data_IF_893238029012
#
_entry.id   IF_893238029012
#
_cell.length_a   1.000
_cell.length_b   1.000
_cell.length_c   1.000
_cell.angle_alpha   90.00
_cell.angle_beta   90.00
_cell.angle_gamma   90.00
#
_symmetry.space_group_name_H-M   'P 1'
#
loop_
_entity.id
_entity.type
_entity.pdbx_description
1 polymer ?
#
# COMPACT_ATOMS: atom_id res chain seq x y z
N UNK A 1 -9.82 -28.13 21.44
CA UNK A 1 -10.38 -26.60 21.87
C UNK A 1 -9.90 -25.44 22.10
N UNK A 2 -8.22 -25.29 22.33
CA UNK A 2 -7.42 -24.02 22.61
C UNK A 2 -6.85 -23.51 21.34
N UNK A 3 -7.28 -24.21 20.09
CA UNK A 3 -6.32 -23.62 19.14
C UNK A 3 -7.16 -22.83 17.86
N UNK A 4 -8.37 -22.81 17.99
CA UNK A 4 -9.21 -21.82 17.47
C UNK A 4 -9.69 -20.39 17.58
N UNK A 5 -8.61 -19.96 19.07
CA UNK A 5 -9.25 -18.98 19.69
C UNK A 5 -8.01 -18.45 19.36
N UNK A 6 -6.33 -18.51 19.23
CA UNK A 6 -5.51 -18.03 19.04
C UNK A 6 -5.33 -17.29 17.61
N UNK A 7 -5.77 -18.23 16.81
CA UNK A 7 -5.73 -17.94 14.59
C UNK A 7 -6.66 -17.12 14.64
N UNK A 8 -7.99 -16.96 15.48
CA UNK A 8 -8.82 -15.39 15.33
C UNK A 8 -8.30 -14.26 15.80
N UNK A 9 -7.28 -14.29 16.85
CA UNK A 9 -6.30 -12.98 17.35
C UNK A 9 -5.45 -13.01 16.60
N UNK A 10 -4.71 -13.45 15.76
CA UNK A 10 -3.70 -13.21 14.56
C UNK A 10 -4.42 -12.44 13.22
N UNK A 11 -5.54 -13.29 13.13
CA UNK A 11 -5.89 -12.62 11.57
C UNK A 11 -6.78 -11.38 12.15
N UNK A 12 -7.19 -10.61 13.63
CA UNK A 12 -7.20 -9.68 13.74
C UNK A 12 -5.90 -8.69 14.24
N UNK A 13 -5.61 -9.02 14.63
CA UNK A 13 -3.63 -8.28 14.54
C UNK A 13 -3.12 -7.94 13.08
N UNK A 14 -3.33 -9.30 12.13
CA UNK A 14 -3.09 -8.64 10.69
C UNK A 14 -3.58 -7.78 10.24
N UNK A 15 -4.98 -7.71 10.42
CA UNK A 15 -6.06 -6.51 9.64
C UNK A 15 -5.72 -5.59 9.92
N UNK A 16 -5.46 -5.46 11.43
CA UNK A 16 -5.22 -4.26 12.24
C UNK A 16 -3.77 -3.80 11.78
N UNK A 17 -2.95 -4.46 11.68
CA UNK A 17 -1.08 -4.24 10.77
C UNK A 17 -1.64 -3.76 9.82
N UNK A 18 -2.53 -4.10 9.27
CA UNK A 18 -2.24 -3.96 7.26
C UNK A 18 -3.12 -2.40 7.17
N UNK A 19 -4.05 -2.20 7.82
CA UNK A 19 -5.03 -1.30 7.95
C UNK A 19 -3.65 0.22 8.82
N UNK A 20 -3.23 0.35 9.62
CA UNK A 20 -2.05 0.82 9.97
C UNK A 20 -1.13 1.28 8.84
N UNK A 21 -0.81 -0.16 8.10
CA UNK A 21 0.46 -0.28 7.40
C UNK A 21 0.17 0.91 6.28
N UNK A 22 -0.97 1.09 5.52
CA UNK A 22 -1.97 1.45 4.51
C UNK A 22 -1.94 2.90 5.16
N UNK A 23 -2.52 3.23 6.51
CA UNK A 23 -3.13 4.82 6.71
C UNK A 23 -1.31 5.23 6.74
N UNK A 24 0.28 4.66 7.63
CA UNK A 24 1.12 4.85 7.54
C UNK A 24 1.92 5.35 5.80
N UNK A 25 1.75 4.62 5.02
CA UNK A 25 1.75 4.83 3.56
C UNK A 25 1.13 5.94 3.34
N UNK A 26 0.18 6.37 2.99
CA UNK A 26 -1.20 7.59 2.53
C UNK A 26 -0.43 8.70 3.24
N UNK A 27 -0.36 8.91 4.96
CA UNK A 27 1.09 9.91 5.10
C UNK A 27 1.67 9.90 4.48
N UNK A 28 2.61 9.11 4.52
CA UNK A 28 4.13 8.77 3.74
C UNK A 28 4.15 9.94 2.96
N UNK A 29 3.17 9.47 1.61
CA UNK A 29 3.33 10.15 0.22
C UNK A 29 3.29 11.32 0.48
N UNK A 30 1.78 11.72 1.17
CA UNK A 30 1.48 12.99 1.51
C UNK A 30 2.72 13.86 2.01
N UNK A 31 3.44 13.41 3.05
CA UNK A 31 4.35 13.87 3.26
C UNK A 31 5.39 14.37 2.60
N UNK A 32 5.78 13.17 1.78
CA UNK A 32 6.77 13.13 0.14
C UNK A 32 6.35 14.50 -0.22
N UNK A 33 4.95 14.95 -0.55
CA UNK A 33 4.31 15.45 -1.62
C UNK A 33 4.44 17.06 -1.41
N UNK A 34 4.48 16.58 0.11
CA UNK A 34 4.27 18.65 0.93
C UNK A 34 5.72 19.01 0.90
N UNK A 35 7.06 17.74 0.73
CA UNK A 35 8.53 18.30 1.11
C UNK A 35 9.03 19.40 0.34
N UNK A 36 9.05 20.58 0.45
CA UNK A 36 10.01 21.84 0.05
C UNK A 36 11.14 22.14 0.63
N UNK A 37 12.33 21.06 1.59
CA UNK A 37 13.19 20.56 2.27
C UNK A 37 13.55 19.50 1.94
N UNK A 38 14.79 19.50 2.05
CA UNK A 38 15.94 17.74 2.20
C UNK A 38 15.38 17.27 3.58
N UNK A 39 15.67 17.86 4.38
CA UNK A 39 15.43 16.95 5.92
C UNK A 39 13.61 16.26 6.10
N UNK A 40 12.71 17.44 5.47
CA UNK A 40 11.36 17.02 5.38
C UNK A 40 10.74 15.70 4.28
N UNK A 41 11.65 16.03 3.57
CA UNK A 41 12.09 14.89 2.34
C UNK A 41 12.35 13.47 2.93
N UNK A 42 13.56 13.35 3.85
CA UNK A 42 14.06 12.51 4.33
C UNK A 42 13.10 11.72 5.55
N UNK A 43 12.75 12.42 6.40
CA UNK A 43 11.55 11.72 7.44
C UNK A 43 10.33 11.32 6.69
N UNK A 44 10.07 12.05 5.48
CA UNK A 44 8.82 11.43 4.83
C UNK A 44 9.15 10.34 4.29
N UNK A 45 10.29 10.11 3.74
CA UNK A 45 10.61 8.30 3.26
C UNK A 45 10.47 7.71 3.94
N UNK A 46 10.86 8.05 5.32
CA UNK A 46 11.35 6.91 6.38
C UNK A 46 9.89 7.03 6.50
N UNK A 47 9.06 7.68 6.99
CA UNK A 47 7.68 7.44 7.20
C UNK A 47 7.08 6.57 6.35
N UNK A 48 7.27 6.64 4.88
CA UNK A 48 6.82 6.36 4.01
C UNK A 48 7.31 4.37 3.58
N UNK A 49 8.42 4.35 3.78
CA UNK A 49 8.86 3.02 4.00
C UNK A 49 8.59 2.01 5.24
N UNK A 50 8.36 2.24 6.25
CA UNK A 50 7.47 2.26 7.09
C UNK A 50 5.90 1.40 6.91
N UNK A 51 5.67 1.72 5.61
CA UNK A 51 4.61 1.79 5.10
C UNK A 51 4.60 0.40 4.14
N UNK A 52 5.86 0.13 3.83
CA UNK A 52 6.13 -0.82 3.06
C UNK A 52 5.93 -2.58 3.48
N UNK A 53 5.82 -2.69 5.14
CA UNK A 53 4.89 -4.00 5.77
C UNK A 53 3.67 -4.07 5.02
N UNK A 54 3.18 -3.16 4.83
CA UNK A 54 1.99 -3.69 3.91
C UNK A 54 2.07 -5.35 3.61
N UNK A 55 2.93 -5.40 2.25
CA UNK A 55 2.23 -6.78 1.36
C UNK A 55 2.59 -7.99 2.39
N UNK A 56 3.57 -7.79 3.35
CA UNK A 56 3.90 -8.58 4.64
C UNK A 56 2.47 -8.77 5.44
N UNK A 57 1.93 -8.17 5.65
CA UNK A 57 0.72 -8.09 6.57
C UNK A 57 -0.63 -9.06 5.40
N UNK A 58 -0.32 -8.45 4.04
CA UNK A 58 -1.61 -8.87 3.20
C UNK A 58 -1.04 -10.46 2.61
N UNK A 59 0.01 -10.78 2.62
CA UNK A 59 0.40 -12.34 2.37
C UNK A 59 0.09 -13.07 3.88
N UNK A 60 0.15 -12.43 5.05
CA UNK A 60 -0.09 -13.35 5.99
C UNK A 60 -1.44 -13.20 6.34
N UNK A 61 -2.63 -12.40 5.80
CA UNK A 61 -3.74 -12.23 5.86
C UNK A 61 -4.75 -12.88 4.52
N UNK A 62 -3.44 -13.03 3.80
CA UNK A 62 -4.22 -14.48 2.83
C UNK A 62 -4.16 -15.59 2.94
N UNK A 63 -3.55 -16.24 3.28
CA UNK A 63 -2.93 -17.53 4.37
C UNK A 63 -4.05 -17.58 5.50
N UNK A 64 -4.60 -16.16 5.95
CA UNK A 64 -4.86 -16.54 7.27
C UNK A 64 -6.44 -16.08 7.39
N UNK A 65 -6.95 -15.62 6.57
CA UNK A 65 -8.28 -15.18 6.01
C UNK A 65 -8.85 -15.89 5.40
N UNK A 66 -9.68 -16.55 5.62
CA UNK A 66 -11.18 -16.71 5.37
C UNK A 66 -11.57 -18.13 4.29
N UNK A 67 -11.09 -18.47 3.64
CA UNK A 67 -11.15 -19.28 2.39
C UNK A 67 -10.10 -20.36 2.06
N UNK A 68 -9.23 -20.64 2.90
CA UNK A 68 -8.54 -22.01 2.54
C UNK A 68 -9.43 -22.94 1.83
N UNK A 69 -10.18 -22.73 1.04
CA UNK A 69 -10.62 -23.59 -0.29
C UNK A 69 -9.43 -24.88 -0.38
N UNK A 70 -9.20 -25.99 0.24
CA UNK A 70 -7.96 -26.60 1.12
C UNK A 70 -7.25 -27.06 0.04
N UNK A 71 -7.08 -26.41 -1.63
CA UNK A 71 -5.86 -26.61 -2.65
C UNK A 71 -6.01 -25.55 -3.52
N UNK A 72 -5.88 -24.59 -3.01
CA UNK A 72 -6.16 -23.19 -3.91
C UNK A 72 -4.68 -22.67 -3.56
N UNK A 73 -3.87 -22.53 -2.53
CA UNK A 73 -2.69 -21.60 -2.24
C UNK A 73 -1.79 -21.01 -3.21
N UNK A 74 -1.36 -21.86 -3.82
CA UNK A 74 -0.63 -21.46 -5.05
C UNK A 74 -1.18 -20.52 -6.18
N UNK A 75 -3.15 -20.65 -6.45
CA UNK A 75 -3.47 -19.85 -7.53
C UNK A 75 -3.47 -18.58 -6.75
N UNK A 76 -4.09 -18.38 -5.85
CA UNK A 76 -4.26 -17.15 -5.02
C UNK A 76 -2.66 -16.23 -4.68
N UNK A 77 -1.69 -17.14 -4.40
CA UNK A 77 -0.72 -16.31 -5.04
C UNK A 77 0.36 -15.68 -6.06
N UNK A 78 -0.46 -16.57 -6.66
CA UNK A 78 -0.27 -16.35 -8.42
C UNK A 78 -0.92 -15.33 -8.35
N UNK A 79 -2.69 -15.38 -8.29
CA UNK A 79 -2.97 -13.76 -8.39
C UNK A 79 -2.64 -12.40 -8.26
N UNK A 80 -2.31 -12.53 -6.27
CA UNK A 80 -1.18 -11.65 -6.28
C UNK A 80 0.09 -11.03 -6.82
N UNK A 81 0.48 -12.03 -7.10
CA UNK A 81 2.01 -11.98 -7.95
C UNK A 81 1.42 -11.24 -9.43
N UNK A 82 0.73 -12.01 -10.40
CA UNK A 82 0.50 -11.32 -11.30
C UNK A 82 -0.35 -9.69 -10.98
N UNK A 83 -1.03 -9.13 -10.11
CA UNK A 83 -1.42 -8.01 -9.93
C UNK A 83 -0.33 -6.93 -9.45
N UNK A 84 0.74 -7.29 -8.48
CA UNK A 84 1.79 -6.55 -8.82
C UNK A 84 2.25 -7.02 -9.67
N UNK A 85 2.87 -7.61 -10.69
CA UNK A 85 3.47 -7.20 -11.40
C UNK A 85 2.72 -6.42 -12.71
N UNK A 86 1.59 -6.16 -12.94
CA UNK A 86 0.60 -5.58 -14.01
C UNK A 86 0.91 -3.99 -13.17
N UNK A 87 0.53 -3.68 -11.72
CA UNK A 87 0.90 -2.53 -10.63
C UNK A 87 2.25 -2.00 -11.27
N UNK A 88 3.23 -2.75 -11.23
CA UNK A 88 4.88 -2.14 -11.94
C UNK A 88 4.25 -1.79 -13.33
N UNK A 89 4.02 -2.67 -14.10
CA UNK A 89 4.28 -2.46 -15.66
C UNK A 89 3.32 -1.10 -15.98
N UNK A 90 1.92 -1.04 -15.26
CA UNK A 90 1.54 0.33 -15.46
C UNK A 90 1.97 1.51 -14.62
N UNK A 91 2.40 1.18 -13.85
CA UNK A 91 3.15 2.31 -12.53
C UNK A 91 4.51 2.77 -12.90
N UNK A 92 5.16 2.22 -13.34
CA UNK A 92 6.53 2.88 -13.92
C UNK A 92 6.70 3.90 -15.31
N UNK A 93 5.51 3.45 -15.90
CA UNK A 93 5.29 4.51 -17.34
C UNK A 93 4.18 5.76 -16.55
N UNK A 94 3.16 5.69 -15.92
CA UNK A 94 2.54 6.30 -15.58
C UNK A 94 3.36 7.48 -14.47
N UNK A 95 4.09 6.89 -13.55
CA UNK A 95 5.01 8.15 -12.94
C UNK A 95 6.22 8.77 -14.11
N UNK A 96 6.24 8.50 -14.87
CA UNK A 96 6.95 9.04 -15.69
C UNK A 96 6.62 9.77 -16.30
N UNK A 97 5.53 9.24 -17.16
CA UNK A 97 4.78 11.08 -17.61
C UNK A 97 4.01 11.71 -16.74
N UNK A 98 3.55 11.85 -15.37
CA UNK A 98 3.25 12.38 -14.11
C UNK A 98 4.65 13.30 -14.20
N UNK A 99 5.76 12.72 -13.73
CA UNK A 99 6.80 13.33 -13.46
C UNK A 99 7.35 14.44 -14.93
N UNK A 100 6.83 13.80 -15.99
CA UNK A 100 7.89 14.83 -16.98
C UNK A 100 6.36 16.33 -17.22
N UNK A 101 5.19 15.63 -17.27
CA UNK A 101 4.28 17.13 -17.31
C UNK A 101 4.58 18.00 -15.88
N UNK A 102 4.89 17.49 -14.54
CA UNK A 102 5.28 17.88 -13.50
C UNK A 102 6.58 18.97 -14.06
N UNK A 103 7.40 18.50 -14.23
CA UNK A 103 8.81 19.38 -14.90
C UNK A 103 7.99 20.65 -16.00
N UNK A 104 7.33 19.73 -16.93
CA UNK A 104 6.93 21.17 -17.92
C UNK A 104 6.62 22.21 -17.14
N UNK A 105 5.19 21.69 -16.06
CA UNK A 105 4.56 22.77 -15.40
C UNK A 105 5.75 23.55 -14.58
N UNK A 106 6.40 23.45 -13.98
CA UNK A 106 7.36 23.63 -13.17
C UNK A 106 6.89 24.60 -12.24
N UNK A 107 7.82 24.75 -10.65
CA UNK A 107 7.35 25.03 -9.81
C UNK A 107 6.79 24.72 -9.10
N UNK A 108 5.57 24.63 -7.97
CA UNK A 108 5.11 24.27 -6.84
C UNK A 108 4.41 22.44 -7.39
N UNK A 109 4.13 22.53 -8.83
CA UNK A 109 3.75 21.40 -9.18
C UNK A 109 4.83 20.18 -9.23
N UNK A 110 6.18 20.09 -8.89
CA UNK A 110 6.93 19.67 -8.69
C UNK A 110 6.62 18.09 -8.01
N UNK A 111 5.84 18.07 -7.04
CA UNK A 111 4.90 17.07 -6.10
C UNK A 111 4.05 16.50 -6.86
N UNK A 112 3.28 16.91 -8.00
CA UNK A 112 2.45 16.25 -8.83
C UNK A 112 2.11 14.69 -8.66
N UNK A 113 3.32 13.88 -8.94
CA UNK A 113 3.49 12.61 -8.58
C UNK A 113 3.30 11.81 -7.31
N UNK A 114 3.77 12.67 -6.94
CA UNK A 114 3.31 12.22 -5.30
C UNK A 114 1.85 12.32 -4.93
N UNK A 115 1.47 13.32 -5.37
CA UNK A 115 -0.48 13.63 -4.67
C UNK A 115 -1.36 12.79 -5.50
N UNK A 116 -0.83 12.47 -6.79
CA UNK A 116 -1.84 11.26 -7.57
C UNK A 116 -1.42 10.02 -6.95
N UNK A 117 -0.22 9.78 -6.64
CA UNK A 117 0.28 8.67 -5.79
C UNK A 117 -0.43 8.40 -4.28
N UNK A 118 -0.75 9.65 -3.25
CA UNK A 118 -1.64 9.37 -2.61
C UNK A 118 -2.85 9.36 -2.79
N UNK A 119 -3.67 9.99 -3.67
CA UNK A 119 -5.33 9.74 -4.18
C UNK A 119 -4.94 8.15 -4.54
N UNK A 120 -4.57 7.45 -5.23
CA UNK A 120 -4.27 5.80 -5.13
C UNK A 120 -4.14 5.17 -3.98
N UNK A 121 -3.44 5.84 -3.29
CA UNK A 121 -3.22 4.78 -1.31
C UNK A 121 -4.63 5.12 -0.81
N UNK A 122 -4.90 6.71 -0.95
CA UNK A 122 -6.36 6.70 -0.27
C UNK A 122 -7.70 6.01 -0.96
N UNK A 123 -7.68 5.88 -2.28
CA UNK A 123 -8.62 5.11 -2.85
C UNK A 123 -8.45 3.28 -2.51
N UNK A 124 -7.04 2.95 -2.16
CA UNK A 124 -7.20 1.46 -1.30
C UNK A 124 -7.09 1.44 -0.31
N UNK A 125 -7.24 2.22 0.69
CA UNK A 125 -7.58 2.70 1.80
C UNK A 125 -8.96 2.52 2.43
N UNK A 126 -9.44 3.21 1.20
CA UNK A 126 -11.41 3.00 1.22
C UNK A 126 -11.33 1.55 1.24
N UNK A 127 -11.40 1.21 -0.38
CA UNK A 127 -11.41 -0.42 -0.32
C UNK A 127 -11.40 -1.23 0.74
N UNK A 128 -10.17 -0.96 1.45
CA UNK A 128 -9.72 -1.76 2.32
C UNK A 128 -10.61 -1.70 3.97
N UNK A 129 -11.10 0.16 3.96
CA UNK A 129 -12.12 0.01 4.40
C UNK A 129 -13.63 -0.77 4.53
N UNK A 130 -13.96 -0.75 3.07
CA UNK A 130 -15.38 -1.48 2.77
C UNK A 130 -14.89 -2.48 2.69
N UNK A 131 -14.15 -3.36 2.61
CA UNK A 131 -14.42 -4.77 3.18
C UNK A 131 -14.23 -5.62 4.43
N UNK A 132 -13.57 -4.46 5.76
CA UNK A 132 -14.02 -4.65 7.26
C UNK A 132 -15.79 -4.55 7.14
N UNK A 133 -16.79 -3.90 6.79
CA UNK A 133 -18.19 -3.31 6.89
C UNK A 133 -19.01 -4.15 6.03
#
# INVERSE_FOLDING_TARGET
MSSRTIHGSEVRLNILGAELSIAISVVGVLCVALAFKFWMLLVALIIYALGSALPVFTMSLVKSSLIALAHSDVQDFSIIMLIKTLGSLVGAPLMTVLWVQAIKLGGGFVGLPYFVSACIYLVAAWVTARLRN
#
